data_IF_084848571323
#
_entry.id   IF_084848571323
#
_cell.length_a   1.000
_cell.length_b   1.000
_cell.length_c   1.000
_cell.angle_alpha   90.00
_cell.angle_beta   90.00
_cell.angle_gamma   90.00
#
_symmetry.space_group_name_H-M   'P 1'
#
loop_
_entity.id
_entity.type
_entity.pdbx_description
1 polymer ?
#
# COMPACT_ATOMS: atom_id res chain seq x y z
N UNK A 1 21.58 -2.31 6.63
CA UNK A 1 20.58 -3.05 5.71
C UNK A 1 19.61 -2.43 5.29
N UNK A 2 18.86 -2.03 4.41
CA UNK A 2 17.55 -1.63 3.99
C UNK A 2 16.51 -2.43 3.98
N UNK A 3 15.39 -2.58 4.50
CA UNK A 3 13.99 -3.92 3.86
C UNK A 3 12.75 -2.91 3.94
N UNK A 4 12.48 -3.41 2.83
CA UNK A 4 10.93 -2.61 2.03
C UNK A 4 10.06 -4.47 2.33
N UNK A 5 8.85 -3.80 2.42
CA UNK A 5 7.26 -4.48 2.41
C UNK A 5 6.61 -4.32 1.61
N UNK A 6 5.45 -5.16 0.85
CA UNK A 6 5.07 -5.02 -0.28
C UNK A 6 3.54 -4.21 0.59
N UNK A 7 3.09 -3.48 0.01
CA UNK A 7 1.88 -3.12 0.31
C UNK A 7 0.77 -2.53 -0.72
N UNK A 8 -0.42 -3.45 -0.69
CA UNK A 8 -1.08 -3.23 -1.42
C UNK A 8 -2.78 -3.34 -0.37
N UNK A 9 -3.82 -2.76 -0.86
CA UNK A 9 -5.47 -3.11 -0.64
C UNK A 9 -6.22 -4.60 -0.87
N UNK A 10 -5.75 -5.47 0.36
CA UNK A 10 -6.18 -6.73 0.24
C UNK A 10 -6.62 -7.24 1.71
N UNK A 11 -7.74 -8.29 0.98
CA UNK A 11 -8.54 -8.21 2.54
C UNK A 11 -9.36 -9.75 1.82
N UNK A 12 -9.80 -10.50 3.27
CA UNK A 12 -11.18 -11.29 3.12
C UNK A 12 -11.59 -10.53 1.70
N UNK A 13 -12.27 -12.13 1.17
CA UNK A 13 -13.65 -11.23 0.13
C UNK A 13 -14.59 -11.14 0.82
N UNK A 14 -15.64 -9.94 -0.07
CA UNK A 14 -16.66 -9.17 0.22
C UNK A 14 -16.28 -7.40 1.45
N UNK A 15 -15.10 -7.94 1.39
CA UNK A 15 -15.06 -6.21 2.36
C UNK A 15 -14.83 -5.14 1.14
N UNK A 16 -15.38 -3.93 1.48
CA UNK A 16 -15.11 -2.60 0.25
C UNK A 16 -13.76 -2.48 -0.32
N UNK A 17 -14.43 -1.82 -1.29
CA UNK A 17 -12.72 -1.08 -1.76
C UNK A 17 -11.88 -0.27 -0.40
N UNK A 18 -13.04 0.75 -0.56
CA UNK A 18 -12.62 1.77 0.56
C UNK A 18 -12.31 1.17 2.40
N UNK A 19 -12.66 0.22 2.46
CA UNK A 19 -11.86 -0.35 4.05
C UNK A 19 -10.97 -1.63 3.25
N UNK A 20 -10.23 -1.20 2.52
CA UNK A 20 -9.28 -2.10 1.92
C UNK A 20 -8.40 -0.65 1.87
N UNK A 21 -8.21 0.10 0.96
CA UNK A 21 -7.87 1.34 1.31
C UNK A 21 -7.28 1.36 2.62
N UNK A 22 -7.97 2.10 3.12
CA UNK A 22 -7.91 2.64 4.71
C UNK A 22 -6.97 1.87 5.13
N UNK A 23 -6.99 0.36 5.18
CA UNK A 23 -6.21 -0.73 6.31
C UNK A 23 -4.89 -0.44 4.99
N UNK A 24 -4.60 -0.38 4.22
CA UNK A 24 -3.53 -0.67 3.46
C UNK A 24 -2.27 0.81 3.88
N UNK A 25 -3.20 2.02 3.96
CA UNK A 25 -2.71 3.47 4.69
C UNK A 25 -1.86 3.37 5.92
N UNK A 26 -2.96 2.07 7.02
CA UNK A 26 -2.46 2.06 8.34
C UNK A 26 -1.51 1.44 8.31
N UNK A 27 -1.80 -0.20 7.58
CA UNK A 27 -0.25 -0.85 7.64
C UNK A 27 0.56 0.10 6.97
N UNK A 28 0.95 1.01 6.19
CA UNK A 28 2.31 1.27 5.54
C UNK A 28 2.42 2.34 6.97
N UNK A 29 1.69 2.83 8.07
CA UNK A 29 1.92 3.69 8.61
C UNK A 29 2.61 2.87 9.83
N UNK A 30 2.10 1.92 9.92
CA UNK A 30 2.42 0.36 10.98
C UNK A 30 4.11 -0.24 10.59
N UNK A 31 3.83 0.13 9.45
CA UNK A 31 5.50 -0.45 8.46
C UNK A 31 6.33 0.19 8.61
N UNK A 32 6.50 1.83 8.90
CA UNK A 32 7.24 2.48 9.17
C UNK A 32 7.74 2.91 10.52
N UNK A 33 6.52 2.65 11.76
CA UNK A 33 6.92 2.39 12.97
C UNK A 33 7.72 1.28 13.56
N UNK A 34 7.58 -0.03 12.74
CA UNK A 34 8.23 -1.23 12.59
C UNK A 34 9.91 -0.90 11.85
N UNK A 35 9.92 0.31 11.14
CA UNK A 35 11.61 0.52 10.98
C UNK A 35 12.14 -0.16 9.68
N UNK A 36 10.82 -0.23 9.07
CA UNK A 36 10.89 -0.34 7.11
C UNK A 36 11.27 0.81 6.38
N UNK A 37 12.39 0.90 5.74
CA UNK A 37 12.59 1.83 4.94
C UNK A 37 12.04 2.05 3.35
N UNK A 38 10.79 1.16 3.04
CA UNK A 38 10.27 1.15 1.78
C UNK A 38 8.69 0.92 1.77
N UNK A 39 7.84 0.62 1.52
CA UNK A 39 6.84 0.02 0.39
C UNK A 39 6.57 0.17 -0.76
N UNK A 40 6.33 -1.12 -1.48
CA UNK A 40 6.71 -1.29 -2.59
C UNK A 40 4.78 -1.96 -2.71
N UNK A 41 4.21 -1.36 -4.08
CA UNK A 41 3.08 -1.91 -4.47
C UNK A 41 2.85 -2.48 -5.97
N UNK A 42 1.64 -2.88 -5.89
CA UNK A 42 1.80 -3.77 -7.44
C UNK A 42 0.36 -3.56 -8.13
N UNK A 43 0.16 -3.54 -9.25
CA UNK A 43 -0.48 -3.15 -9.92
C UNK A 43 -1.85 -4.29 -10.57
N UNK A 44 -2.79 -3.98 -10.49
CA UNK A 44 -3.38 -5.35 -10.88
C UNK A 44 -5.15 -3.87 -11.72
N UNK A 45 -5.95 -5.03 -12.03
CA UNK A 45 -7.16 -4.73 -12.73
C UNK A 45 -7.88 -5.39 -13.18
N UNK A 46 -9.29 -5.21 -12.72
CA UNK A 46 -10.82 -5.82 -13.29
C UNK A 46 -10.86 -7.44 -12.63
N UNK A 47 -10.15 -7.42 -11.29
CA UNK A 47 -10.93 -8.61 -10.71
C UNK A 47 -10.99 -7.94 -8.99
N UNK A 48 -12.01 -8.03 -8.19
CA UNK A 48 -12.53 -7.96 -6.92
C UNK A 48 -11.11 -7.87 -5.83
N UNK A 49 -9.79 -9.22 -5.91
CA UNK A 49 -9.10 -9.31 -4.64
C UNK A 49 -8.18 -8.09 -4.53
N UNK A 50 -7.78 -7.60 -4.92
CA UNK A 50 -6.96 -6.08 -5.18
C UNK A 50 -7.36 -5.35 -5.64
N UNK A 51 -8.03 -4.35 -5.16
CA UNK A 51 -8.06 -3.41 -6.03
C UNK A 51 -7.47 -1.82 -6.54
N UNK A 52 -6.26 -2.49 -7.13
CA UNK A 52 -5.20 -1.28 -7.40
C UNK A 52 -4.84 -0.88 -8.75
N UNK A 53 -5.81 -0.16 -9.43
CA UNK A 53 -5.81 -0.44 -10.71
C UNK A 53 -4.61 1.39 -10.98
N UNK A 54 -4.26 2.21 -9.95
CA UNK A 54 -3.37 3.04 -10.40
C UNK A 54 -2.85 3.15 -9.22
N UNK A 55 -1.25 3.19 -8.84
CA UNK A 55 0.03 3.11 -8.49
C UNK A 55 0.31 4.42 -7.63
N UNK A 56 -0.09 5.32 -8.87
CA UNK A 56 0.75 7.00 -8.13
C UNK A 56 -0.39 7.30 -7.31
N UNK A 57 -1.65 7.56 -7.67
CA UNK A 57 -2.63 7.55 -6.68
C UNK A 57 -2.48 6.85 -5.18
N UNK A 58 -2.35 5.58 -5.23
CA UNK A 58 -1.99 5.29 -3.70
C UNK A 58 -0.86 5.30 -2.93
N UNK A 59 -0.07 5.48 -3.71
CA UNK A 59 1.78 5.97 -3.34
C UNK A 59 1.36 7.93 -2.82
N UNK A 60 0.91 8.53 -3.66
CA UNK A 60 0.78 9.69 -3.33
C UNK A 60 -0.03 9.97 -1.88
N UNK A 61 -1.17 9.36 -1.64
CA UNK A 61 -1.73 9.11 -0.32
C UNK A 61 -0.47 8.51 1.03
N UNK A 62 0.11 7.68 0.59
CA UNK A 62 1.10 7.03 1.91
C UNK A 62 1.93 8.04 1.91
N UNK A 63 2.55 8.94 0.78
CA UNK A 63 3.31 9.84 1.00
C UNK A 63 3.05 10.87 2.26
N UNK A 64 1.51 11.66 1.72
CA UNK A 64 1.08 11.88 2.74
C UNK A 64 0.97 11.68 4.29
N UNK A 65 0.99 10.56 3.95
CA UNK A 65 0.60 9.72 5.60
C UNK A 65 1.60 9.15 6.27
N UNK A 66 2.70 8.86 5.79
CA UNK A 66 4.14 8.06 5.74
C UNK A 66 5.56 9.07 5.51
N UNK A 67 5.47 10.55 6.32
CA UNK A 67 6.60 11.34 5.59
C UNK A 67 7.93 10.63 5.83
N UNK A 68 8.96 10.92 4.88
CA UNK A 68 9.86 10.43 4.70
C UNK A 68 10.35 8.63 3.96
N UNK A 69 8.96 7.92 4.20
CA UNK A 69 9.15 6.22 3.80
C UNK A 69 9.52 5.76 2.53
N UNK A 70 10.33 5.54 2.02
CA UNK A 70 10.98 5.39 0.78
C UNK A 70 9.56 4.77 -0.08
N UNK A 71 9.03 5.17 -1.64
CA UNK A 71 8.01 4.33 -1.90
C UNK A 71 8.58 3.95 -3.51
N UNK A 72 8.42 2.91 -3.56
CA UNK A 72 8.13 2.35 -5.02
C UNK A 72 7.04 1.46 -5.81
N UNK A 73 6.92 0.85 -7.23
CA UNK A 73 6.09 0.18 -8.07
C UNK A 73 7.51 -1.40 -8.03
N UNK A 74 6.74 -2.50 -7.85
CA UNK A 74 7.05 -3.55 -7.96
C UNK A 74 6.70 -3.79 -9.20
N UNK A 75 6.92 -3.43 -10.41
CA UNK A 75 6.73 -4.19 -11.96
C UNK A 75 7.87 -3.57 -12.27
#
# INVERSE_FOLDING_TARGET
MKFGFAAAPVGPDGMSDDLLYAQALEDCAFGQQLGFDSAWTLEHHFTPYFPQPDLIVFLSHVAARCPGLGLGTCV
#
